data_IF_943659236734
#
_entry.id   IF_943659236734
#
_cell.length_a   1.000
_cell.length_b   1.000
_cell.length_c   1.000
_cell.angle_alpha   90.00
_cell.angle_beta   90.00
_cell.angle_gamma   90.00
#
_symmetry.space_group_name_H-M   'P 1'
#
loop_
_entity.id
_entity.type
_entity.pdbx_description
1 polymer ?
#
# COMPACT_ATOMS: atom_id res chain seq x y z
N UNK A 1 12.22 -4.59 -17.97
CA UNK A 1 11.38 -4.82 -19.21
C UNK A 1 10.10 -4.86 -18.87
N UNK A 2 8.84 -4.13 -19.12
CA UNK A 2 7.80 -4.03 -19.09
C UNK A 2 7.00 -5.69 -19.54
N UNK A 3 5.78 -5.98 -18.90
CA UNK A 3 5.42 -7.40 -19.57
C UNK A 3 5.34 -7.62 -21.23
N UNK A 4 5.10 -8.64 -21.23
CA UNK A 4 4.80 -8.99 -23.07
C UNK A 4 3.67 -7.84 -22.79
N UNK A 5 3.40 -7.19 -23.94
CA UNK A 5 2.07 -7.02 -24.50
C UNK A 5 2.32 -5.20 -23.92
N UNK A 6 2.89 -4.84 -23.34
CA UNK A 6 3.15 -3.64 -22.36
C UNK A 6 3.85 -2.72 -23.75
N UNK A 7 3.48 -1.70 -23.53
CA UNK A 7 4.54 -0.66 -24.77
C UNK A 7 4.62 -0.89 -26.06
N UNK A 8 4.02 -1.81 -26.36
CA UNK A 8 3.51 -2.38 -28.18
C UNK A 8 2.64 -0.88 -28.71
N UNK A 9 3.63 -0.75 -30.12
CA UNK A 9 2.85 0.16 -30.71
C UNK A 9 1.32 0.24 -31.07
N UNK A 10 0.26 1.17 -30.75
CA UNK A 10 -0.75 0.64 -31.24
C UNK A 10 -1.15 0.73 -32.63
N UNK A 11 -1.68 -0.62 -32.48
CA UNK A 11 -2.63 -1.43 -33.77
C UNK A 11 -3.23 -0.45 -34.96
N UNK A 12 -2.99 -0.47 -36.31
CA UNK A 12 -3.77 0.22 -37.17
C UNK A 12 -5.19 0.13 -37.04
N UNK A 13 -6.03 -0.45 -36.62
CA UNK A 13 -7.33 -0.90 -35.68
C UNK A 13 -7.49 0.01 -34.68
N UNK A 14 -6.79 -0.05 -33.85
CA UNK A 14 -6.71 1.04 -32.95
C UNK A 14 -6.33 2.45 -33.09
N UNK A 15 -5.32 2.72 -34.10
CA UNK A 15 -5.31 4.29 -34.86
C UNK A 15 -6.67 4.42 -35.24
N UNK A 16 -6.50 3.32 -36.19
CA UNK A 16 -7.98 4.14 -36.82
C UNK A 16 -9.66 4.48 -36.06
N UNK A 17 -9.29 3.34 -35.21
CA UNK A 17 -10.91 4.06 -34.12
C UNK A 17 -10.48 5.18 -33.65
N UNK A 18 -9.21 6.04 -32.93
CA UNK A 18 -9.34 6.94 -32.36
C UNK A 18 -9.25 8.47 -33.13
N UNK A 19 -8.77 7.70 -35.20
CA UNK A 19 -8.80 9.08 -35.88
C UNK A 19 -10.21 8.97 -35.97
N UNK A 20 -11.49 8.03 -36.23
CA UNK A 20 -12.68 8.05 -36.45
C UNK A 20 -13.15 8.77 -35.45
N UNK A 21 -12.67 8.70 -33.74
CA UNK A 21 -13.74 9.14 -32.74
C UNK A 21 -13.37 11.03 -32.66
N UNK A 22 -11.71 10.86 -33.09
CA UNK A 22 -11.44 12.26 -33.30
C UNK A 22 -12.48 13.25 -34.24
N UNK A 23 -12.27 12.68 -35.78
CA UNK A 23 -13.29 13.04 -36.47
C UNK A 23 -14.56 13.46 -36.37
N UNK A 24 -15.62 12.56 -35.32
CA UNK A 24 -16.35 12.46 -34.49
C UNK A 24 -17.13 13.46 -33.78
N UNK A 25 -15.54 14.37 -33.97
CA UNK A 25 -15.90 15.44 -32.25
C UNK A 25 -15.11 15.22 -31.08
N UNK A 26 -14.37 14.16 -30.96
CA UNK A 26 -14.05 13.82 -29.70
C UNK A 26 -15.16 13.88 -28.83
N UNK A 27 -16.08 13.31 -29.24
CA UNK A 27 -17.44 12.80 -28.04
C UNK A 27 -16.98 12.19 -27.08
N UNK A 28 -17.16 12.74 -25.70
CA UNK A 28 -16.70 11.98 -24.08
C UNK A 28 -18.32 12.51 -23.78
N UNK A 29 -18.22 11.16 -22.16
CA UNK A 29 -19.24 11.35 -21.58
C UNK A 29 -20.25 12.72 -21.24
N UNK A 30 -21.19 13.37 -21.64
CA UNK A 30 -22.05 14.67 -21.01
C UNK A 30 -21.49 14.99 -19.27
N UNK A 31 -21.22 14.01 -18.74
CA UNK A 31 -21.38 13.99 -17.56
C UNK A 31 -19.81 14.10 -17.11
N UNK A 32 -18.43 14.14 -17.61
CA UNK A 32 -17.39 14.35 -17.72
C UNK A 32 -16.69 15.76 -17.04
N UNK A 33 -16.24 15.68 -16.07
CA UNK A 33 -15.93 17.21 -15.71
C UNK A 33 -14.70 17.55 -16.29
N UNK A 34 -14.65 18.18 -17.29
CA UNK A 34 -13.34 18.79 -17.70
C UNK A 34 -13.03 20.28 -17.04
N UNK A 35 -11.43 20.33 -16.35
CA UNK A 35 -11.87 21.57 -15.79
C UNK A 35 -11.22 22.42 -16.50
N UNK A 36 -11.47 23.84 -16.80
CA UNK A 36 -11.57 24.19 -17.76
C UNK A 36 -10.66 25.33 -18.00
N UNK A 37 -9.06 25.22 -16.62
CA UNK A 37 -7.93 25.51 -16.87
C UNK A 37 -7.17 24.87 -15.78
N UNK A 38 -5.74 24.65 -16.28
CA UNK A 38 -5.12 24.16 -14.81
C UNK A 38 -5.39 24.24 -13.47
N UNK A 39 -5.31 25.21 -13.04
CA UNK A 39 -6.09 25.93 -11.87
C UNK A 39 -7.30 25.05 -11.30
N UNK A 40 -8.04 24.41 -11.87
CA UNK A 40 -9.01 23.55 -10.96
C UNK A 40 -8.84 22.26 -10.94
N UNK A 41 -7.28 22.07 -11.41
CA UNK A 41 -7.21 20.40 -11.42
C UNK A 41 -6.90 19.89 -9.70
N UNK A 42 -7.58 18.86 -9.38
CA UNK A 42 -7.82 18.16 -8.06
C UNK A 42 -6.11 18.24 -6.94
N UNK A 43 -5.17 18.03 -8.12
CA UNK A 43 -3.83 17.76 -7.82
C UNK A 43 -3.04 19.36 -7.25
N UNK A 44 -3.91 20.55 -7.70
CA UNK A 44 -3.15 22.19 -7.51
C UNK A 44 -3.80 22.42 -6.81
N UNK A 45 -5.22 22.08 -6.36
CA UNK A 45 -5.77 22.69 -5.08
C UNK A 45 -5.53 22.77 -4.01
N UNK A 46 -5.26 23.76 -2.89
CA UNK A 46 -5.02 23.28 -1.65
C UNK A 46 -5.89 22.65 -1.09
N UNK A 47 -4.99 21.29 0.04
CA UNK A 47 -5.75 20.45 0.63
C UNK A 47 -6.16 20.69 2.28
N UNK A 48 -7.37 21.16 1.73
CA UNK A 48 -8.11 21.52 2.84
C UNK A 48 -8.44 20.46 3.85
N UNK A 49 -8.12 20.42 5.31
CA UNK A 49 -8.85 19.52 6.30
C UNK A 49 -9.83 19.01 6.59
N UNK A 50 -10.84 18.08 6.12
CA UNK A 50 -12.28 18.30 6.28
C UNK A 50 -12.43 18.20 8.10
N UNK A 51 -13.55 18.69 8.77
CA UNK A 51 -14.19 17.95 9.87
C UNK A 51 -14.40 16.37 10.22
N UNK A 52 -13.85 16.19 11.26
CA UNK A 52 -14.30 14.91 11.75
C UNK A 52 -16.17 14.58 11.82
N UNK A 53 -15.76 13.57 11.06
CA UNK A 53 -17.52 13.54 11.39
C UNK A 53 -17.92 13.20 13.39
N UNK A 54 -19.64 13.39 13.47
CA UNK A 54 -19.62 12.80 14.86
C UNK A 54 -20.66 11.92 15.08
N UNK A 55 -20.07 11.10 16.06
CA UNK A 55 -20.24 9.42 15.60
C UNK A 55 -20.54 8.98 17.21
N UNK A 56 -21.37 8.23 17.70
CA UNK A 56 -21.58 7.66 18.97
C UNK A 56 -21.09 6.32 18.98
N UNK A 57 -19.73 6.02 19.13
CA UNK A 57 -19.04 4.81 19.18
C UNK A 57 -17.67 4.91 19.88
N UNK A 58 -17.96 4.07 21.58
CA UNK A 58 -16.83 4.18 22.12
C UNK A 58 -15.73 3.66 22.02
N UNK A 59 -14.71 3.48 21.07
CA UNK A 59 -13.68 2.74 19.77
C UNK A 59 -13.27 3.83 19.11
N UNK A 60 -13.55 5.00 18.70
CA UNK A 60 -12.99 5.98 18.56
C UNK A 60 -11.69 6.63 19.05
N UNK A 61 -11.02 6.26 18.96
CA UNK A 61 -9.72 6.92 19.51
C UNK A 61 -8.67 8.43 18.67
N UNK A 62 -9.31 8.34 17.51
CA UNK A 62 -8.55 9.70 16.40
C UNK A 62 -9.53 10.31 15.57
N UNK A 63 -9.07 10.87 14.78
CA UNK A 63 -10.22 11.30 14.02
C UNK A 63 -10.37 10.64 12.97
N UNK A 64 -9.54 9.76 12.48
CA UNK A 64 -9.38 8.50 11.37
C UNK A 64 -10.73 7.39 11.47
N UNK A 65 -10.57 6.97 12.75
CA UNK A 65 -11.15 5.86 13.48
C UNK A 65 -12.95 6.73 13.36
N UNK A 66 -13.24 8.04 13.50
CA UNK A 66 -14.79 8.85 13.34
C UNK A 66 -15.11 8.79 11.94
N UNK A 67 -14.24 8.56 10.98
CA UNK A 67 -14.51 8.53 9.42
C UNK A 67 -14.96 6.99 9.27
N UNK A 68 -13.90 6.18 9.91
CA UNK A 68 -14.17 4.59 9.53
C UNK A 68 -16.30 4.47 10.29
N UNK A 69 -16.02 5.42 11.18
CA UNK A 69 -16.86 4.71 12.38
C UNK A 69 -18.78 5.30 11.43
N UNK A 70 -18.25 6.41 10.71
CA UNK A 70 -19.40 6.80 9.99
C UNK A 70 -19.63 6.24 9.23
N UNK A 71 -18.76 5.42 8.21
CA UNK A 71 -18.77 4.52 7.08
C UNK A 71 -19.54 2.92 8.05
N UNK A 72 -19.16 2.58 9.04
CA UNK A 72 -19.91 1.41 9.30
C UNK A 72 -21.16 1.73 10.10
N UNK A 73 -21.70 3.30 10.77
CA UNK A 73 -22.94 3.50 10.85
C UNK A 73 -23.91 3.72 9.32
N UNK A 74 -23.54 4.24 8.82
CA UNK A 74 -23.74 4.19 7.39
C UNK A 74 -24.41 3.04 6.98
N UNK A 75 -23.33 2.03 6.93
CA UNK A 75 -23.94 0.69 6.27
C UNK A 75 -23.73 -0.55 7.08
N UNK A 76 -24.36 -0.25 8.44
CA UNK A 76 -25.05 -0.85 9.40
C UNK A 76 -24.40 -2.37 10.05
N UNK A 77 -22.61 -1.74 9.82
CA UNK A 77 -21.60 -2.81 10.67
C UNK A 77 -21.50 -2.40 11.65
N UNK A 78 -21.19 -3.52 12.31
CA UNK A 78 -20.58 -3.76 13.53
C UNK A 78 -18.88 -3.84 13.35
N UNK A 79 -18.71 -3.14 14.60
CA UNK A 79 -16.75 -3.07 14.67
C UNK A 79 -16.50 -4.33 15.36
N UNK A 80 -15.48 -5.04 14.71
CA UNK A 80 -15.10 -6.56 15.57
C UNK A 80 -14.71 -5.97 16.73
N UNK A 81 -14.44 -7.16 17.73
CA UNK A 81 -13.79 -6.52 18.86
C UNK A 81 -12.20 -6.81 18.54
N UNK A 82 -11.45 -6.02 19.78
CA UNK A 82 -10.29 -5.60 19.36
C UNK A 82 -9.38 -7.48 19.81
N UNK A 83 -8.68 -7.69 19.52
CA UNK A 83 -8.04 -8.80 19.33
C UNK A 83 -7.36 -9.21 21.18
N UNK A 84 -6.98 -10.09 21.18
CA UNK A 84 -6.60 -10.40 22.49
C UNK A 84 -5.02 -10.13 22.67
N UNK A 85 -4.04 -9.11 23.95
CA UNK A 85 -3.33 -8.93 23.91
C UNK A 85 -2.14 -9.78 22.94
N UNK A 86 -1.79 -10.79 23.54
CA UNK A 86 -0.90 -11.73 22.79
C UNK A 86 -1.40 -11.83 20.88
N UNK A 87 -2.38 -11.68 20.46
CA UNK A 87 -2.66 -11.82 19.45
C UNK A 87 -2.11 -10.70 18.65
N UNK A 88 -2.56 -9.67 19.43
CA UNK A 88 -1.72 -7.73 19.20
C UNK A 88 -0.71 -7.43 18.78
N UNK A 89 0.11 -8.28 19.78
CA UNK A 89 1.39 -8.39 19.85
C UNK A 89 2.30 -9.32 18.57
N UNK A 90 1.94 -10.10 18.49
CA UNK A 90 1.63 -11.06 18.00
C UNK A 90 1.85 -10.39 16.02
N UNK A 91 0.55 -10.20 15.76
CA UNK A 91 0.29 -9.04 14.74
C UNK A 91 1.56 -8.36 14.52
N UNK A 92 1.53 -7.06 15.49
CA UNK A 92 2.62 -6.16 15.37
C UNK A 92 3.67 -6.80 14.76
N UNK A 93 4.39 -7.61 15.68
CA UNK A 93 5.47 -7.97 14.82
C UNK A 93 6.04 -8.33 13.67
N UNK A 94 4.67 -9.52 13.37
CA UNK A 94 4.91 -9.98 11.72
C UNK A 94 4.59 -8.71 10.99
N UNK A 95 3.92 -7.69 11.67
CA UNK A 95 3.57 -6.29 10.17
C UNK A 95 4.53 -5.02 10.61
N UNK A 96 5.49 -5.28 11.33
CA UNK A 96 6.22 -4.26 11.33
C UNK A 96 7.95 -5.02 11.11
N UNK A 97 7.95 -5.91 11.49
CA UNK A 97 9.31 -7.15 11.83
C UNK A 97 9.27 -8.42 11.01
N UNK A 98 8.26 -8.88 10.42
CA UNK A 98 7.83 -10.06 9.94
C UNK A 98 8.20 -11.45 10.27
N UNK A 99 9.10 -11.16 11.43
CA UNK A 99 9.02 -12.13 13.03
C UNK A 99 8.36 -12.24 13.86
N UNK A 100 7.92 -13.35 14.39
CA UNK A 100 6.77 -13.48 15.72
C UNK A 100 7.67 -12.70 16.45
N UNK A 101 7.07 -12.21 17.97
CA UNK A 101 7.98 -11.80 19.02
C UNK A 101 8.66 -13.20 19.78
N UNK A 102 9.47 -12.59 20.24
CA UNK A 102 10.09 -13.94 21.81
C UNK A 102 9.04 -14.19 22.88
N UNK A 103 9.39 -15.17 23.28
CA UNK A 103 8.42 -15.95 24.89
C UNK A 103 8.91 -14.38 25.66
N UNK A 104 9.88 -14.06 26.08
CA UNK A 104 10.84 -12.92 26.85
C UNK A 104 9.74 -11.42 26.42
N UNK A 105 10.17 -11.30 25.02
CA UNK A 105 9.25 -9.66 24.89
C UNK A 105 7.67 -10.03 24.93
N UNK A 106 7.10 -11.26 24.85
CA UNK A 106 5.57 -11.61 24.55
C UNK A 106 5.32 -11.36 26.31
N UNK A 107 5.64 -11.70 27.30
CA UNK A 107 6.37 -12.18 28.50
C UNK A 107 6.30 -10.92 29.56
N UNK A 108 7.34 -10.16 29.10
CA UNK A 108 7.84 -8.78 28.87
C UNK A 108 6.40 -7.17 29.06
N UNK A 109 5.59 -7.74 27.64
CA UNK A 109 4.45 -6.38 27.09
C UNK A 109 3.20 -6.99 27.92
N UNK A 110 2.95 -8.23 28.13
CA UNK A 110 1.56 -8.46 28.47
C UNK A 110 1.71 -8.31 30.47
N UNK A 111 3.07 -8.01 30.71
CA UNK A 111 3.18 -7.36 32.17
C UNK A 111 2.96 -6.09 32.91
N UNK A 112 2.89 -5.52 31.31
CA UNK A 112 2.88 -4.13 31.36
C UNK A 112 1.64 -3.41 31.70
N UNK A 113 1.81 -3.04 33.09
CA UNK A 113 0.15 -1.90 33.25
C UNK A 113 0.08 -0.62 32.71
N UNK A 114 1.04 -0.12 31.87
CA UNK A 114 0.38 1.15 31.57
C UNK A 114 -0.67 1.29 30.35
N UNK A 115 -1.43 2.06 30.49
CA UNK A 115 -2.62 2.27 29.32
C UNK A 115 -1.95 2.51 27.69
N UNK A 116 -0.39 3.05 27.64
CA UNK A 116 0.00 3.21 26.48
C UNK A 116 0.59 2.18 25.84
N UNK A 117 0.57 0.85 26.49
CA UNK A 117 1.73 0.13 25.86
C UNK A 117 1.81 -0.08 24.66
N UNK A 118 0.82 -0.10 24.16
CA UNK A 118 0.54 -0.60 22.45
C UNK A 118 1.12 0.13 21.41
N UNK A 119 1.42 1.77 21.97
CA UNK A 119 1.26 2.66 21.06
C UNK A 119 3.30 2.98 21.34
N UNK A 120 3.55 2.82 22.59
CA UNK A 120 5.08 2.81 23.59
C UNK A 120 5.68 1.64 22.41
N UNK A 121 5.00 0.15 21.92
CA UNK A 121 5.68 -0.75 21.78
C UNK A 121 5.73 -0.57 20.26
N UNK A 122 4.65 -0.41 19.68
CA UNK A 122 4.66 0.67 18.24
C UNK A 122 6.10 1.22 17.45
N UNK A 123 6.29 2.22 18.20
CA UNK A 123 7.43 3.31 18.27
C UNK A 123 8.39 2.93 18.16
N UNK A 124 8.97 1.67 19.51
CA UNK A 124 9.77 0.72 19.87
C UNK A 124 10.59 -0.15 18.57
N UNK A 125 9.36 -0.95 17.77
CA UNK A 125 9.59 -1.92 16.99
C UNK A 125 9.75 -0.75 15.67
N UNK A 126 9.17 0.83 15.55
CA UNK A 126 9.99 1.12 14.04
C UNK A 126 10.95 1.38 14.42
N UNK A 127 11.93 2.01 16.01
CA UNK A 127 12.95 2.55 16.00
C UNK A 127 13.80 1.14 15.66
N UNK A 128 13.90 0.16 15.22
CA UNK A 128 14.40 -1.19 15.57
C UNK A 128 14.48 -0.90 14.04
N UNK A 129 16.16 -1.35 13.85
CA UNK A 129 16.64 -2.14 12.57
C UNK A 129 16.41 -3.11 11.53
N UNK A 130 15.74 -3.91 12.30
CA UNK A 130 14.66 -4.75 11.31
C UNK A 130 13.69 -4.35 10.87
N UNK A 131 13.04 -3.41 11.47
CA UNK A 131 12.15 -2.57 10.32
C UNK A 131 12.48 -2.51 9.40
N UNK A 132 13.29 -1.66 9.33
CA UNK A 132 14.21 -1.02 7.54
C UNK A 132 15.00 -1.99 7.28
N UNK A 133 15.49 -3.62 7.56
CA UNK A 133 15.03 -4.60 6.61
C UNK A 133 14.44 -5.09 5.92
N UNK A 134 12.97 -4.70 6.78
CA UNK A 134 11.58 -5.21 6.26
C UNK A 134 11.03 -5.05 5.35
N UNK A 135 11.56 -3.62 5.15
CA UNK A 135 11.02 -2.68 4.30
C UNK A 135 11.98 -3.26 3.05
N UNK A 136 13.63 -2.91 3.01
CA UNK A 136 14.49 -3.36 2.58
C UNK A 136 14.45 -4.70 1.92
N UNK A 137 13.59 -5.62 1.86
CA UNK A 137 13.44 -6.88 1.45
C UNK A 137 11.93 -6.27 0.19
N UNK A 138 11.30 -5.83 0.76
CA UNK A 138 10.01 -5.32 -0.23
C UNK A 138 10.65 -4.51 -1.12
N UNK A 139 11.18 -3.43 -0.65
CA UNK A 139 12.17 -2.74 -2.25
C UNK A 139 13.23 -3.67 -2.32
N UNK A 140 14.02 -4.54 -2.28
CA UNK A 140 14.74 -5.71 -2.90
C UNK A 140 14.10 -6.54 -4.38
N UNK A 141 12.63 -6.69 -4.19
CA UNK A 141 11.62 -7.23 -4.81
C UNK A 141 11.30 -6.75 -6.12
N UNK A 142 11.33 -5.57 -5.55
CA UNK A 142 10.77 -4.27 -6.75
C UNK A 142 11.89 -3.73 -7.55
N UNK A 143 12.96 -3.73 -6.91
CA UNK A 143 14.36 -3.01 -7.96
C UNK A 143 15.18 -4.34 -8.47
N UNK A 144 14.46 -5.80 -8.42
CA UNK A 144 14.71 -6.94 -8.79
C UNK A 144 16.44 -7.13 -8.56
N UNK A 145 16.63 -7.39 -7.27
CA UNK A 145 17.84 -7.26 -6.41
C UNK A 145 17.79 -8.90 -6.72
N UNK A 146 18.38 -9.25 -8.12
CA UNK A 146 18.71 -10.57 -8.16
C UNK A 146 20.32 -10.58 -8.60
N UNK A 147 21.29 -10.78 -7.61
CA UNK A 147 22.37 -11.49 -7.87
C UNK A 147 22.72 -10.93 -9.92
N UNK A 148 24.21 -10.41 -9.89
CA UNK A 148 24.68 -10.37 -11.18
C UNK A 148 24.65 -11.92 -11.97
N UNK A 149 24.12 -12.54 -12.71
CA UNK A 149 24.15 -13.73 -13.28
C UNK A 149 24.38 -13.35 -15.10
N UNK A 150 25.71 -13.56 -14.70
CA UNK A 150 25.96 -14.05 -16.57
C UNK A 150 26.28 -15.43 -16.43
N UNK A 151 26.06 -15.63 -18.04
CA UNK A 151 26.68 -16.63 -18.39
C UNK A 151 28.27 -16.67 -17.77
N UNK A 152 28.75 -17.93 -17.66
CA UNK A 152 30.15 -17.89 -16.82
C UNK A 152 31.62 -18.16 -18.01
N UNK A 153 31.01 -17.71 -19.35
CA UNK A 153 31.76 -17.57 -20.39
C UNK A 153 31.88 -16.65 -21.45
N UNK A 154 30.87 -16.17 -21.37
CA UNK A 154 30.60 -14.52 -22.24
C UNK A 154 30.63 -12.95 -21.62
N UNK A 155 30.69 -13.28 -20.51
CA UNK A 155 30.97 -11.45 -19.35
C UNK A 155 29.78 -11.19 -20.01
N UNK A 156 28.26 -11.65 -20.01
CA UNK A 156 27.32 -11.05 -20.15
C UNK A 156 26.93 -10.71 -18.52
N UNK A 157 26.78 -9.51 -18.21
CA UNK A 157 25.73 -8.56 -17.20
C UNK A 157 24.53 -9.03 -17.46
N UNK A 158 23.74 -10.10 -17.11
CA UNK A 158 22.57 -10.30 -17.21
C UNK A 158 21.29 -9.25 -16.16
N UNK A 159 20.81 -8.22 -16.02
CA UNK A 159 19.95 -8.05 -14.44
C UNK A 159 18.95 -8.99 -13.68
N UNK A 160 19.03 -10.40 -14.54
CA UNK A 160 18.20 -11.78 -13.95
C UNK A 160 18.23 -12.66 -14.72
N UNK A 161 18.36 -14.24 -13.83
CA UNK A 161 18.45 -15.08 -14.43
C UNK A 161 17.53 -15.59 -15.36
N UNK A 162 17.83 -15.76 -16.46
CA UNK A 162 16.18 -16.53 -17.46
C UNK A 162 15.46 -17.76 -16.09
N UNK A 163 14.66 -17.09 -16.19
CA UNK A 163 13.12 -17.46 -15.36
C UNK A 163 12.79 -16.93 -14.08
N UNK A 164 13.50 -16.08 -13.70
CA UNK A 164 13.23 -15.37 -12.29
C UNK A 164 11.69 -15.02 -12.04
N UNK A 165 11.49 -14.69 -13.53
CA UNK A 165 9.35 -14.56 -13.14
C UNK A 165 8.71 -15.32 -12.63
N UNK A 166 8.95 -16.23 -12.59
CA UNK A 166 8.53 -17.57 -11.88
C UNK A 166 8.24 -17.36 -10.21
N UNK A 167 8.99 -16.50 -9.79
CA UNK A 167 9.30 -16.12 -8.36
C UNK A 167 8.50 -14.95 -8.18
N UNK A 168 7.46 -14.16 -8.72
CA UNK A 168 6.66 -13.68 -8.48
C UNK A 168 5.12 -13.84 -8.84
N UNK A 169 4.80 -14.53 -9.64
CA UNK A 169 3.73 -14.97 -9.92
C UNK A 169 3.10 -16.06 -8.91
N UNK A 170 3.80 -16.58 -8.43
CA UNK A 170 3.73 -18.09 -7.64
C UNK A 170 3.06 -17.63 -5.89
#
# INVERSE_FOLDING_TARGET
MPPAGEGEHLTDVQISLLEQWIAAGARFPDNEAIPASPSEWWSVLPVTRPTPPQVQTGWVRNPIDAFIASGHETRQLSAAAEASPPVLLRRLYLDLLGVPPTPAELSAWLSDPAPDRFERKVDELLARPEYGQRWGRHWMDVWRYSDWYGSRGINEIRYSQRHIWRWRDW
#
